data_IF_995481969035
#
_entry.id   IF_995481969035
#
_cell.length_a   1.000
_cell.length_b   1.000
_cell.length_c   1.000
_cell.angle_alpha   90.00
_cell.angle_beta   90.00
_cell.angle_gamma   90.00
#
_symmetry.space_group_name_H-M   'P 1'
#
loop_
_entity.id
_entity.type
_entity.pdbx_description
1 polymer ?
#
# COMPACT_ATOMS: atom_id res chain seq x y z
N UNK A 1 -10.44 21.40 9.00
CA UNK A 1 -10.70 20.41 8.08
C UNK A 1 -9.57 19.48 7.22
N UNK A 2 -8.96 20.10 6.55
CA UNK A 2 -7.45 19.80 5.88
C UNK A 2 -6.70 18.90 6.91
N UNK A 3 -6.51 19.86 7.82
CA UNK A 3 -5.30 19.11 8.76
C UNK A 3 -5.72 18.27 9.75
N UNK A 4 -7.16 17.86 9.97
CA UNK A 4 -8.08 16.99 10.46
C UNK A 4 -8.20 15.63 9.57
N UNK A 5 -8.09 16.01 8.60
CA UNK A 5 -8.38 14.93 7.48
C UNK A 5 -6.78 13.97 7.33
N UNK A 6 -6.11 15.15 6.52
CA UNK A 6 -4.69 14.70 6.45
C UNK A 6 -3.52 15.01 6.96
N UNK A 7 -3.46 15.22 8.33
CA UNK A 7 -2.46 15.45 9.06
C UNK A 7 -1.76 16.98 8.94
N UNK A 8 -0.49 17.12 9.89
CA UNK A 8 0.11 18.16 9.69
C UNK A 8 0.90 18.41 8.60
N UNK A 9 1.06 17.21 7.58
CA UNK A 9 2.01 17.62 6.37
C UNK A 9 1.15 18.06 5.55
N UNK A 10 -0.35 17.76 5.62
CA UNK A 10 -1.14 19.00 4.73
C UNK A 10 -0.96 20.52 4.78
N UNK A 11 -0.64 21.06 5.81
CA UNK A 11 -0.09 22.51 6.18
C UNK A 11 0.96 22.53 4.69
N UNK A 12 1.69 21.69 4.08
CA UNK A 12 2.50 21.98 2.79
C UNK A 12 1.67 22.35 1.60
N UNK A 13 0.67 22.13 1.62
CA UNK A 13 -0.25 22.78 0.17
C UNK A 13 -0.40 24.65 0.71
N UNK A 14 -0.94 24.46 1.96
CA UNK A 14 -0.93 26.25 2.27
C UNK A 14 0.14 27.04 2.66
N UNK A 15 2.23 26.79 2.03
CA UNK A 15 2.73 26.90 2.13
C UNK A 15 2.77 28.97 2.17
N UNK A 16 2.07 29.21 0.91
CA UNK A 16 2.01 30.61 0.09
C UNK A 16 0.67 31.32 1.25
N UNK A 17 -0.40 30.83 1.84
CA UNK A 17 -1.22 31.56 2.62
C UNK A 17 -1.15 31.71 4.08
N UNK A 18 0.26 31.06 4.64
CA UNK A 18 0.54 31.53 6.07
C UNK A 18 1.51 32.01 6.59
N UNK A 19 1.83 32.71 7.54
CA UNK A 19 3.05 33.67 7.46
C UNK A 19 4.52 32.75 7.85
N UNK A 20 5.71 32.69 7.07
CA UNK A 20 6.56 31.98 6.89
C UNK A 20 6.97 31.37 8.28
N UNK A 21 6.64 32.34 10.08
CA UNK A 21 6.87 32.04 11.11
C UNK A 21 5.99 30.98 11.49
N UNK A 22 4.76 31.26 11.33
CA UNK A 22 3.91 30.23 11.85
C UNK A 22 3.88 29.04 11.66
N UNK A 23 4.50 28.95 9.88
CA UNK A 23 4.62 27.46 8.93
C UNK A 23 5.18 26.95 9.45
N UNK A 24 6.85 27.60 9.63
CA UNK A 24 7.76 27.04 10.53
C UNK A 24 7.68 26.03 11.21
N UNK A 25 6.77 27.20 12.39
CA UNK A 25 6.93 26.29 13.61
C UNK A 25 5.55 25.11 14.03
N UNK A 26 4.70 25.50 12.90
CA UNK A 26 3.73 23.98 12.90
C UNK A 26 4.67 23.10 12.29
N UNK A 27 5.31 23.29 11.14
CA UNK A 27 5.94 21.95 10.46
C UNK A 27 7.35 21.66 11.60
N UNK A 28 8.20 22.15 11.81
CA UNK A 28 9.36 21.35 12.08
C UNK A 28 9.37 21.74 13.68
N UNK A 29 8.05 21.42 14.15
CA UNK A 29 8.19 21.14 15.98
C UNK A 29 7.48 20.06 15.71
N UNK A 30 8.55 19.13 15.48
CA UNK A 30 8.26 17.43 15.94
C UNK A 30 7.70 16.65 17.00
N UNK A 31 7.50 17.56 17.99
CA UNK A 31 6.04 17.48 19.91
C UNK A 31 6.17 18.85 19.94
N UNK A 32 5.63 20.02 19.09
CA UNK A 32 4.78 21.23 19.28
C UNK A 32 3.61 21.05 19.77
N UNK A 33 2.91 22.24 20.12
CA UNK A 33 1.69 22.24 20.40
C UNK A 33 0.90 21.87 19.94
N UNK A 34 0.83 22.15 18.53
CA UNK A 34 0.25 21.09 17.13
C UNK A 34 0.10 19.80 16.88
N UNK A 35 1.10 19.18 17.39
CA UNK A 35 1.36 17.76 17.37
C UNK A 35 1.02 16.89 18.55
N UNK A 36 0.87 17.85 19.93
CA UNK A 36 0.00 17.34 20.75
C UNK A 36 -1.36 17.05 20.74
N UNK A 37 -2.13 18.41 20.62
CA UNK A 37 -2.84 18.77 19.74
C UNK A 37 -3.90 17.48 18.69
N UNK A 38 -3.05 17.11 17.42
CA UNK A 38 -3.36 16.58 16.68
C UNK A 38 -3.55 14.58 17.18
N UNK A 39 -2.46 14.53 18.08
CA UNK A 39 -2.47 13.10 18.47
C UNK A 39 -4.13 13.03 19.18
N UNK A 40 -4.17 14.01 20.60
CA UNK A 40 -5.29 13.53 20.95
C UNK A 40 -6.31 13.50 20.78
N UNK A 41 -6.80 14.94 19.03
CA UNK A 41 -7.69 14.61 18.34
C UNK A 41 -7.86 13.28 17.80
N UNK A 42 -7.04 12.43 17.39
CA UNK A 42 -7.28 11.58 16.54
C UNK A 42 -7.43 10.26 17.24
N UNK A 43 -7.01 10.25 18.70
CA UNK A 43 -7.17 9.14 19.84
C UNK A 43 -8.22 9.00 20.14
N UNK A 44 -9.32 9.99 20.03
CA UNK A 44 -10.35 10.34 20.34
C UNK A 44 -11.24 9.95 18.96
N UNK A 45 -10.92 10.43 18.15
CA UNK A 45 -11.81 10.10 16.66
C UNK A 45 -11.61 8.39 16.53
N UNK A 46 -10.53 7.69 17.19
CA UNK A 46 -10.62 6.49 16.93
C UNK A 46 -11.93 5.79 17.70
N UNK A 47 -11.83 5.74 18.89
CA UNK A 47 -12.50 5.65 19.83
C UNK A 47 -14.15 5.88 19.56
N UNK A 48 -14.42 7.14 18.99
CA UNK A 48 -15.83 7.73 18.76
C UNK A 48 -16.16 7.05 17.37
N UNK A 49 -15.43 7.03 16.26
CA UNK A 49 -16.18 7.22 14.69
C UNK A 49 -15.52 5.03 15.07
N UNK A 50 -14.91 4.48 15.55
CA UNK A 50 -14.21 2.52 15.37
C UNK A 50 -15.04 2.21 16.67
N UNK A 51 -14.56 2.61 17.41
CA UNK A 51 -15.02 1.95 18.68
C UNK A 51 -15.65 1.90 19.45
N UNK A 52 -17.13 3.11 19.23
CA UNK A 52 -18.66 2.57 19.01
C UNK A 52 -19.35 1.23 18.40
N UNK A 53 -18.71 0.82 17.37
CA UNK A 53 -19.38 -0.30 16.98
C UNK A 53 -18.50 -1.72 16.70
N UNK A 54 -17.24 -1.14 17.33
CA UNK A 54 -16.44 -2.20 17.80
C UNK A 54 -15.67 -2.26 19.06
N UNK A 55 -16.44 -2.88 20.00
CA UNK A 55 -16.13 -3.10 21.42
C UNK A 55 -14.46 -3.49 21.66
N UNK A 56 -14.18 -4.81 20.84
CA UNK A 56 -13.19 -5.33 20.68
C UNK A 56 -11.99 -4.35 20.29
N UNK A 57 -12.08 -3.38 19.30
CA UNK A 57 -11.39 -2.54 18.82
C UNK A 57 -11.03 -0.90 19.81
N UNK A 58 -12.33 -1.11 20.44
CA UNK A 58 -11.51 0.05 21.97
C UNK A 58 -11.00 -0.62 23.19
N UNK A 59 -10.95 -2.15 23.11
CA UNK A 59 -10.16 -3.04 24.13
C UNK A 59 -8.45 -2.87 23.66
N UNK A 60 -8.49 -3.01 23.06
CA UNK A 60 -7.19 -2.88 21.52
C UNK A 60 -6.39 -1.85 22.01
N UNK A 61 -7.22 -1.03 21.96
CA UNK A 61 -6.45 0.60 22.00
C UNK A 61 -6.28 0.92 23.73
N UNK A 62 -6.81 0.33 24.64
CA UNK A 62 -6.70 0.29 25.92
C UNK A 62 -5.78 -0.32 26.62
N UNK A 63 -5.45 -1.72 25.57
CA UNK A 63 -4.35 -2.20 25.92
C UNK A 63 -3.24 -2.18 25.65
N UNK A 64 -3.13 -1.26 23.96
CA UNK A 64 -1.96 -1.08 23.74
C UNK A 64 -1.27 0.55 24.27
N UNK A 65 -2.38 1.37 24.78
CA UNK A 65 -2.24 2.54 25.66
C UNK A 65 -0.75 2.86 26.11
N UNK A 66 -0.90 1.95 26.83
CA UNK A 66 0.81 2.37 27.42
C UNK A 66 2.29 1.58 26.69
N UNK A 67 1.63 0.75 25.71
CA UNK A 67 3.10 0.25 25.00
C UNK A 67 3.50 1.13 24.30
N UNK A 68 4.95 1.02 24.15
CA UNK A 68 6.02 1.56 23.42
C UNK A 68 5.80 2.43 22.06
N UNK A 69 5.18 1.75 21.09
CA UNK A 69 4.65 1.71 19.55
C UNK A 69 3.50 2.49 19.75
N UNK A 70 2.47 2.82 20.60
CA UNK A 70 1.21 3.34 20.35
C UNK A 70 1.70 4.79 20.31
N UNK A 71 2.23 5.25 21.33
CA UNK A 71 2.69 7.46 20.52
C UNK A 71 3.36 7.19 19.50
N UNK A 72 3.80 6.30 18.93
CA UNK A 72 4.62 6.17 17.30
C UNK A 72 3.41 6.37 16.88
N UNK A 73 2.87 5.72 16.72
CA UNK A 73 1.61 5.09 15.70
C UNK A 73 0.53 6.37 15.27
N UNK A 74 0.49 6.97 16.71
CA UNK A 74 -0.36 8.52 17.00
C UNK A 74 0.61 9.62 16.13
N UNK A 75 1.54 9.63 16.33
CA UNK A 75 2.73 10.03 15.65
C UNK A 75 2.83 10.48 14.14
N UNK A 76 2.11 9.40 13.57
CA UNK A 76 2.51 9.30 12.36
C UNK A 76 1.15 9.73 11.49
N UNK A 77 0.30 9.18 12.67
CA UNK A 77 -1.85 9.50 12.25
C UNK A 77 -1.59 10.68 12.25
N UNK A 78 -1.00 11.61 13.28
CA UNK A 78 -1.10 12.76 13.51
C UNK A 78 0.08 13.70 12.21
N UNK A 79 1.01 13.21 11.65
CA UNK A 79 1.72 13.83 10.99
C UNK A 79 1.00 13.67 9.16
N UNK A 80 0.38 12.35 9.03
CA UNK A 80 -0.09 12.47 7.69
C UNK A 80 -1.43 12.24 7.09
N UNK A 81 -2.64 11.66 8.14
CA UNK A 81 -3.49 11.99 8.64
C UNK A 81 -3.82 10.80 8.27
N UNK A 82 -5.39 10.78 7.03
CA UNK A 82 -5.72 10.20 6.62
C UNK A 82 -4.94 9.19 5.55
N UNK A 83 -3.90 9.45 5.03
CA UNK A 83 -2.67 8.73 4.25
C UNK A 83 -2.47 7.55 4.58
N UNK A 84 -2.17 6.99 5.79
CA UNK A 84 -2.54 5.93 6.56
C UNK A 84 -3.72 5.20 6.81
N UNK A 85 -4.63 6.24 6.76
CA UNK A 85 -5.92 5.20 7.33
C UNK A 85 -6.93 5.23 6.26
N UNK A 86 -6.72 5.30 4.95
CA UNK A 86 -7.57 5.47 3.67
C UNK A 86 -8.08 4.17 3.34
N UNK A 87 -9.59 4.34 3.03
CA UNK A 87 -10.59 3.48 2.48
C UNK A 87 -10.86 2.36 4.35
N UNK A 88 -10.10 1.71 4.54
CA UNK A 88 -9.93 0.89 6.34
C UNK A 88 -9.20 1.01 7.43
N UNK A 89 -9.65 1.75 7.55
CA UNK A 89 -8.91 2.83 9.22
C UNK A 89 -8.32 1.82 10.10
N UNK A 90 -9.52 0.91 10.08
CA UNK A 90 -9.29 -0.40 11.58
C UNK A 90 -8.12 -1.17 11.35
N UNK A 91 -7.88 -1.40 10.16
CA UNK A 91 -7.07 -2.70 10.11
C UNK A 91 -5.56 -1.96 9.58
N UNK A 92 -5.79 -0.59 9.49
CA UNK A 92 -4.42 0.06 9.15
C UNK A 92 -3.70 0.29 10.97
N UNK A 93 -5.05 0.62 11.60
CA UNK A 93 -4.24 0.99 12.89
C UNK A 93 -3.63 -0.14 13.89
N UNK A 94 -4.63 -1.89 13.43
CA UNK A 94 -4.19 -2.68 14.08
C UNK A 94 -2.82 -3.44 13.63
N UNK A 95 -2.77 -3.21 12.22
CA UNK A 95 -1.42 -3.81 11.44
C UNK A 95 -0.26 -2.80 12.27
N UNK A 96 -0.79 -1.56 12.47
CA UNK A 96 0.28 -0.74 12.89
C UNK A 96 0.85 -1.09 14.59
N UNK A 97 -0.08 -1.17 15.04
CA UNK A 97 0.08 -1.76 16.71
C UNK A 97 0.52 -2.80 16.65
N UNK A 98 -0.11 -4.32 15.83
CA UNK A 98 0.66 -5.45 16.15
C UNK A 98 1.85 -5.93 16.01
N UNK A 99 2.37 -5.17 14.53
CA UNK A 99 3.80 -4.72 13.85
C UNK A 99 4.39 -3.82 13.79
N UNK A 100 5.31 -3.88 15.33
CA UNK A 100 6.34 -2.55 15.87
C UNK A 100 7.39 -2.38 14.81
N UNK A 101 7.77 -1.08 14.15
CA UNK A 101 9.50 -0.75 14.37
C UNK A 101 8.73 -0.17 12.03
N UNK A 102 7.60 0.10 11.79
CA UNK A 102 7.49 0.31 10.56
C UNK A 102 7.29 1.72 10.21
N UNK A 103 8.91 2.10 10.34
CA UNK A 103 9.45 3.30 10.37
C UNK A 103 9.04 4.17 9.02
N UNK A 104 9.39 5.23 8.77
CA UNK A 104 8.97 6.04 7.86
C UNK A 104 9.74 6.08 6.46
N UNK A 105 10.93 5.86 7.39
CA UNK A 105 12.28 5.30 6.39
C UNK A 105 11.96 3.47 5.75
N UNK A 106 11.71 2.94 6.89
CA UNK A 106 11.43 1.35 6.33
C UNK A 106 10.28 1.37 5.23
N UNK A 107 9.18 2.70 5.22
CA UNK A 107 8.18 2.51 4.01
C UNK A 107 8.45 3.35 3.06
N UNK A 108 9.89 4.10 3.00
CA UNK A 108 10.32 4.56 1.88
C UNK A 108 11.54 3.44 0.96
N UNK A 109 12.14 2.57 2.13
CA UNK A 109 12.94 1.59 1.42
C UNK A 109 12.36 0.41 1.51
N UNK A 110 11.12 -0.11 1.24
CA UNK A 110 11.06 -1.61 1.71
C UNK A 110 9.59 -1.57 1.62
N UNK A 111 9.08 -1.99 0.51
CA UNK A 111 7.26 -2.16 0.23
C UNK A 111 6.83 -3.21 1.56
N UNK A 112 7.66 -3.28 2.07
CA UNK A 112 7.24 -4.64 3.39
C UNK A 112 5.72 -4.43 3.91
N UNK A 113 5.44 -3.10 4.17
CA UNK A 113 4.08 -2.71 4.92
C UNK A 113 2.89 -3.19 4.20
N UNK A 114 3.02 -2.42 2.74
CA UNK A 114 1.99 -2.68 1.18
C UNK A 114 1.98 -4.37 1.23
N UNK A 115 3.67 -4.96 1.01
CA UNK A 115 3.33 -6.27 0.51
C UNK A 115 2.65 -7.27 1.40
N UNK A 116 3.07 -6.76 2.95
CA UNK A 116 1.82 -7.55 4.14
C UNK A 116 0.09 -7.04 4.02
N UNK A 117 0.17 -5.53 3.72
CA UNK A 117 -1.17 -5.77 2.93
C UNK A 117 -1.87 -5.81 2.69
N UNK A 118 -1.27 -5.94 1.19
CA UNK A 118 -1.64 -7.35 0.01
C UNK A 118 -1.37 -8.35 -0.18
N UNK A 119 -0.82 -8.81 1.07
CA UNK A 119 -1.08 -10.27 1.09
C UNK A 119 -2.29 -11.04 1.97
N UNK A 120 -2.29 -9.90 3.40
CA UNK A 120 -3.59 -10.60 4.18
C UNK A 120 -4.95 -10.19 4.06
N UNK A 121 -4.99 -8.87 3.16
CA UNK A 121 -6.29 -8.30 1.99
C UNK A 121 -6.56 -9.43 0.74
N UNK A 122 -5.36 -9.97 -0.15
CA UNK A 122 -6.04 -10.97 -0.87
C UNK A 122 -6.22 -12.52 -0.48
N UNK A 123 -5.34 -13.06 0.55
CA UNK A 123 -5.19 -14.58 0.98
C UNK A 123 -5.31 -14.89 2.27
N UNK A 124 -6.18 -13.52 3.13
CA UNK A 124 -6.66 -13.58 4.10
C UNK A 124 -5.51 -13.83 5.08
N UNK A 125 -6.14 -14.54 6.81
CA UNK A 125 -5.25 -14.33 7.99
C UNK A 125 -4.64 -15.34 7.38
N UNK A 126 -4.72 -16.74 6.75
CA UNK A 126 -3.75 -17.80 6.63
C UNK A 126 -2.18 -17.84 6.37
N UNK A 127 -2.07 -16.64 5.27
CA UNK A 127 -1.29 -16.10 4.71
C UNK A 127 -0.19 -15.90 5.86
N UNK A 128 -0.45 -15.73 6.78
CA UNK A 128 0.55 -15.17 8.21
C UNK A 128 0.49 -16.25 9.30
N UNK A 129 -0.26 -17.42 9.25
CA UNK A 129 -0.24 -18.40 10.17
C UNK A 129 0.58 -18.85 10.59
N UNK A 130 1.96 -18.71 9.99
CA UNK A 130 3.31 -19.20 11.05
C UNK A 130 3.19 -17.83 12.29
N UNK A 131 2.73 -17.00 12.25
CA UNK A 131 2.92 -16.12 13.67
C UNK A 131 2.00 -16.43 14.51
N UNK A 132 2.90 -17.35 15.67
CA UNK A 132 2.55 -17.75 16.67
C UNK A 132 1.55 -17.32 18.00
N UNK A 133 1.14 -16.17 17.84
CA UNK A 133 0.21 -15.51 18.95
C UNK A 133 -1.00 -15.44 18.61
N UNK A 134 -1.91 -16.31 18.99
CA UNK A 134 -3.14 -16.60 18.66
C UNK A 134 -4.05 -15.19 19.36
N UNK A 135 -3.64 -14.13 20.02
CA UNK A 135 -4.39 -13.29 20.58
C UNK A 135 -4.06 -11.99 19.61
N UNK A 136 -3.17 -11.89 18.83
CA UNK A 136 -3.06 -10.89 17.83
C UNK A 136 -3.36 -11.80 16.67
N UNK A 137 -3.66 -12.89 16.22
CA UNK A 137 -4.54 -14.01 15.20
C UNK A 137 -5.87 -13.30 15.15
N UNK A 138 -5.96 -13.42 16.61
CA UNK A 138 -7.51 -12.83 16.37
C UNK A 138 -7.94 -11.64 16.74
N UNK A 139 -6.99 -10.41 17.17
CA UNK A 139 -7.11 -9.26 16.73
C UNK A 139 -7.74 -9.33 15.16
N UNK A 140 -6.99 -9.74 14.86
CA UNK A 140 -6.02 -9.48 12.98
C UNK A 140 -7.76 -9.92 12.34
N UNK A 141 -8.35 -10.91 12.68
CA UNK A 141 -9.05 -11.28 11.57
C UNK A 141 -10.38 -10.70 12.05
N UNK A 142 -10.37 -10.62 13.18
CA UNK A 142 -11.88 -8.87 13.40
C UNK A 142 -11.68 -8.07 13.12
N UNK A 143 -10.01 -7.67 12.45
CA UNK A 143 -9.73 -6.35 12.03
C UNK A 143 -10.14 -6.60 10.47
N UNK A 144 -9.85 -7.90 9.79
CA UNK A 144 -9.91 -8.20 8.56
C UNK A 144 -11.41 -7.99 8.20
N UNK A 145 -12.34 -8.56 8.71
CA UNK A 145 -13.58 -9.00 9.07
C UNK A 145 -14.26 -7.64 8.99
N UNK A 146 -13.89 -6.45 9.03
CA UNK A 146 -14.35 -5.06 9.62
C UNK A 146 -13.75 -4.46 7.92
N UNK A 147 -12.68 -4.80 7.54
CA UNK A 147 -12.03 -4.52 6.31
C UNK A 147 -13.18 -5.29 4.43
N UNK A 148 -13.47 -6.55 5.00
CA UNK A 148 -14.44 -6.76 4.24
C UNK A 148 -15.15 -6.68 3.97
N UNK A 149 -16.31 -6.49 4.97
CA UNK A 149 -17.73 -6.43 5.40
C UNK A 149 -18.68 -5.72 4.28
N UNK A 150 -18.05 -4.36 4.28
CA UNK A 150 -18.62 -3.66 3.14
C UNK A 150 -19.03 -4.15 1.96
N UNK A 151 -17.59 -4.30 1.24
CA UNK A 151 -17.83 -4.93 0.30
C UNK A 151 -18.16 -6.15 0.09
N UNK A 152 -17.88 -7.11 0.80
CA UNK A 152 -18.51 -8.53 0.76
C UNK A 152 -20.04 -8.56 0.33
N UNK A 153 -21.05 -7.84 1.51
CA UNK A 153 -21.97 -7.75 1.53
C UNK A 153 -22.70 -6.60 0.65
N UNK A 154 -22.46 -5.71 0.00
CA UNK A 154 -23.06 -5.68 -1.25
C UNK A 154 -22.63 -6.89 -2.48
N UNK A 155 -21.61 -7.03 -2.31
CA UNK A 155 -21.44 -8.47 -3.89
C UNK A 155 -22.69 -9.20 -3.70
N UNK A 156 -22.92 -9.45 -2.27
CA UNK A 156 -23.90 -10.73 -1.77
C UNK A 156 -24.98 -10.36 -2.37
N UNK A 157 -25.38 -9.07 -1.94
CA UNK A 157 -27.17 -8.32 -2.43
C UNK A 157 -26.82 -8.44 -4.00
N UNK A 158 -25.92 -7.68 -4.51
CA UNK A 158 -26.00 -7.16 -5.71
C UNK A 158 -25.74 -8.47 -6.99
N UNK A 159 -25.80 -10.07 -6.33
CA UNK A 159 -26.06 -11.17 -6.69
C UNK A 159 -27.34 -12.10 -6.26
N UNK A 160 -28.07 -11.51 -5.49
CA UNK A 160 -29.38 -11.73 -5.43
C UNK A 160 -29.39 -13.44 -4.12
N UNK A 161 -28.30 -13.25 -3.74
CA UNK A 161 -27.91 -14.12 -2.79
C UNK A 161 -28.52 -13.37 -1.38
N UNK A 162 -29.63 -14.55 -0.73
CA UNK A 162 -30.16 -14.34 0.45
C UNK A 162 -29.54 -14.73 1.67
N UNK A 163 -29.37 -14.23 2.73
CA UNK A 163 -28.94 -14.17 4.12
C UNK A 163 -29.69 -15.75 5.22
N UNK A 164 -29.36 -16.70 4.60
CA UNK A 164 -30.01 -17.87 4.99
C UNK A 164 -28.87 -18.81 5.81
N UNK A 165 -29.61 -18.90 6.98
CA UNK A 165 -28.84 -19.04 8.38
C UNK A 165 -27.36 -19.28 8.79
N UNK A 166 -27.39 -17.46 8.57
CA UNK A 166 -26.46 -17.20 8.53
C UNK A 166 -25.23 -16.81 7.92
N UNK A 167 -25.41 -17.05 6.48
CA UNK A 167 -24.21 -17.10 5.28
C UNK A 167 -23.77 -16.07 5.07
N UNK A 168 -24.25 -14.81 5.40
CA UNK A 168 -23.19 -13.44 5.42
C UNK A 168 -22.35 -13.69 5.85
N UNK A 169 -22.17 -13.63 7.38
CA UNK A 169 -21.38 -13.60 8.18
C UNK A 169 -20.56 -15.06 8.22
N UNK A 170 -20.73 -15.94 7.86
CA UNK A 170 -20.13 -17.56 7.57
C UNK A 170 -19.13 -17.19 6.32
N UNK A 171 -19.60 -16.55 5.46
CA UNK A 171 -18.66 -15.74 4.03
C UNK A 171 -17.82 -15.01 4.65
N UNK A 172 -18.44 -14.06 5.63
CA UNK A 172 -17.70 -12.93 5.85
C UNK A 172 -16.20 -13.77 6.73
N UNK A 173 -16.46 -14.43 7.63
CA UNK A 173 -15.35 -15.05 8.49
C UNK A 173 -14.46 -16.03 7.50
N UNK A 174 -14.90 -16.71 6.67
CA UNK A 174 -14.23 -17.53 5.74
C UNK A 174 -13.51 -16.90 4.75
N UNK A 175 -13.87 -15.40 3.84
CA UNK A 175 -13.25 -14.75 3.13
C UNK A 175 -12.35 -13.94 4.19
N UNK A 176 -12.40 -13.46 5.56
CA UNK A 176 -11.16 -12.85 6.57
C UNK A 176 -9.90 -14.09 6.72
N UNK A 177 -10.63 -15.22 6.76
CA UNK A 177 -9.86 -15.98 6.86
C UNK A 177 -8.71 -16.46 5.92
N UNK A 178 -9.25 -17.27 4.70
CA UNK A 178 -9.05 -17.45 3.26
C UNK A 178 -8.77 -16.66 2.65
N UNK A 179 -9.16 -15.62 2.18
CA UNK A 179 -9.46 -14.21 1.25
C UNK A 179 -10.42 -14.86 0.59
N UNK A 180 -10.67 -14.45 -0.60
CA UNK A 180 -11.74 -13.81 -1.29
C UNK A 180 -12.21 -14.81 -1.99
N UNK A 181 -11.52 -15.70 -2.45
CA UNK A 181 -11.59 -17.39 -3.90
C UNK A 181 -11.99 -17.77 -2.60
N UNK A 182 -11.13 -18.24 -1.88
CA UNK A 182 -11.34 -19.66 -1.06
C UNK A 182 -12.27 -19.43 -0.26
N UNK A 183 -12.46 -18.60 0.49
CA UNK A 183 -13.20 -17.75 1.39
C UNK A 183 -14.52 -18.53 1.26
N UNK A 184 -14.64 -17.72 -0.42
CA UNK A 184 -16.37 -18.13 -0.75
C UNK A 184 -16.36 -19.63 -1.32
N UNK A 185 -15.43 -20.02 -1.96
CA UNK A 185 -15.51 -21.71 -1.84
C UNK A 185 -16.20 -22.49 -0.45
N UNK A 186 -15.66 -21.92 0.22
CA UNK A 186 -16.21 -23.21 1.71
C UNK A 186 -17.67 -22.34 2.20
N UNK A 187 -18.14 -21.91 1.61
CA UNK A 187 -19.58 -21.98 1.26
C UNK A 187 -20.41 -21.82 0.10
N UNK A 188 -19.39 -22.72 -1.00
CA UNK A 188 -20.69 -21.90 -2.23
C UNK A 188 -21.57 -23.38 -2.33
N UNK A 189 -21.41 -24.62 -1.78
CA UNK A 189 -22.69 -25.22 -1.78
C UNK A 189 -23.90 -24.66 -1.29
N UNK A 190 -23.65 -23.77 -0.02
CA UNK A 190 -25.08 -23.01 0.63
C UNK A 190 -25.88 -22.28 -0.85
N UNK A 191 -24.99 -21.53 -1.95
CA UNK A 191 -25.58 -20.31 -2.56
C UNK A 191 -25.93 -21.61 -3.81
N UNK A 192 -26.96 -20.72 -4.25
CA UNK A 192 -27.74 -21.54 -5.98
C UNK A 192 -26.60 -21.24 -6.97
N UNK A 193 -25.94 -22.12 -7.84
CA UNK A 193 -24.94 -22.21 -8.31
C UNK A 193 -25.10 -20.98 -9.61
N UNK A 194 -26.29 -20.14 -9.89
CA UNK A 194 -26.25 -19.72 -10.29
C UNK A 194 -25.75 -18.18 -10.14
N UNK A 195 -26.44 -17.80 -8.71
CA UNK A 195 -26.00 -16.69 -7.94
C UNK A 195 -24.79 -16.25 -7.21
N UNK A 196 -23.91 -17.90 -7.28
CA UNK A 196 -22.17 -18.27 -6.81
C UNK A 196 -20.98 -17.45 -7.74
N UNK A 197 -21.91 -17.86 -9.44
CA UNK A 197 -21.02 -17.46 -10.58
C UNK A 197 -21.26 -15.81 -10.65
N UNK A 198 -22.30 -15.40 -10.67
CA UNK A 198 -22.50 -14.07 -10.99
C UNK A 198 -21.58 -13.48 -9.51
N UNK A 199 -21.46 -13.69 -8.36
CA UNK A 199 -20.59 -13.29 -6.83
C UNK A 199 -19.55 -13.56 -7.63
N UNK A 200 -19.12 -14.53 -8.05
CA UNK A 200 -17.43 -15.16 -8.11
C UNK A 200 -17.01 -14.31 -9.48
N UNK A 201 -17.78 -13.79 -10.96
CA UNK A 201 -17.84 -12.56 -12.01
C UNK A 201 -17.20 -11.14 -11.45
N UNK A 202 -18.02 -11.01 -10.05
CA UNK A 202 -18.13 -9.54 -9.33
C UNK A 202 -16.89 -9.63 -8.48
N UNK A 203 -15.94 -10.48 -7.52
CA UNK A 203 -15.37 -10.45 -7.09
C UNK A 203 -13.64 -9.46 -7.51
N UNK A 204 -13.34 -8.76 -6.40
CA UNK A 204 -12.55 -8.44 -6.73
C UNK A 204 -11.15 -8.83 -7.05
N UNK A 205 -10.69 -8.81 -8.10
CA UNK A 205 -9.58 -9.92 -8.47
C UNK A 205 -8.37 -8.96 -8.52
N UNK A 206 -7.90 -8.98 -6.73
CA UNK A 206 -7.16 -8.20 -6.76
C UNK A 206 -5.27 -9.34 -7.01
N UNK A 207 -4.97 -9.40 -8.05
CA UNK A 207 -4.08 -10.24 -8.78
C UNK A 207 -4.49 -11.74 -9.12
N UNK A 208 -4.98 -11.61 -10.42
CA UNK A 208 -5.18 -12.57 -11.22
C UNK A 208 -3.81 -13.61 -11.47
N UNK A 209 -3.82 -14.68 -10.54
CA UNK A 209 -2.88 -15.79 -10.65
C UNK A 209 -3.82 -17.39 -11.36
N UNK A 210 -4.79 -17.39 -12.30
CA UNK A 210 -4.60 -17.96 -12.87
C UNK A 210 -4.52 -18.09 -14.40
N UNK A 211 -3.03 -18.31 -14.12
CA UNK A 211 -2.27 -18.48 -15.40
C UNK A 211 -1.40 -17.46 -15.98
N UNK A 212 -0.11 -17.92 -15.50
CA UNK A 212 1.19 -17.49 -16.29
C UNK A 212 1.82 -16.32 -15.55
N UNK A 213 2.46 -15.94 -14.51
CA UNK A 213 3.57 -15.15 -14.24
C UNK A 213 4.54 -14.51 -15.21
N UNK A 214 3.92 -13.13 -15.77
CA UNK A 214 5.15 -12.73 -16.57
C UNK A 214 5.94 -11.84 -15.75
N UNK A 215 7.30 -12.10 -15.72
CA UNK A 215 8.32 -11.00 -15.17
C UNK A 215 8.02 -10.28 -16.14
N UNK A 216 8.60 -8.55 -16.00
CA UNK A 216 8.22 -7.57 -16.63
C UNK A 216 9.33 -7.99 -17.72
N UNK A 217 8.96 -8.14 -19.19
CA UNK A 217 9.78 -8.40 -19.99
C UNK A 217 10.23 -7.39 -21.37
N UNK A 218 11.61 -7.35 -21.22
CA UNK A 218 11.65 -5.94 -21.78
C UNK A 218 11.28 -6.35 -23.43
N UNK A 219 11.09 -4.91 -23.79
CA UNK A 219 10.15 -5.20 -25.46
C UNK A 219 11.40 -4.40 -25.44
N UNK A 220 12.39 -4.73 -26.99
CA UNK A 220 13.26 -4.55 -27.62
C UNK A 220 13.84 -2.83 -27.42
N UNK A 221 14.84 -2.58 -27.16
CA UNK A 221 15.00 -0.94 -27.39
C UNK A 221 14.30 -0.17 -28.25
N UNK A 222 13.73 1.05 -28.07
CA UNK A 222 12.88 1.53 -29.37
C UNK A 222 14.12 2.21 -30.26
N UNK A 223 15.70 2.09 -29.93
CA UNK A 223 17.11 2.56 -30.68
C UNK A 223 17.76 1.43 -30.12
N UNK A 224 18.11 1.16 -31.37
CA UNK A 224 19.84 0.37 -31.61
C UNK A 224 20.46 -0.03 -30.40
N UNK A 225 20.95 -1.01 -29.58
CA UNK A 225 21.67 -1.25 -28.72
C UNK A 225 22.88 -0.30 -28.15
N UNK A 226 23.21 0.16 -29.50
CA UNK A 226 24.14 1.52 -29.76
C UNK A 226 24.50 2.68 -29.73
N UNK A 227 24.07 3.73 -28.70
CA UNK A 227 23.70 4.92 -29.23
C UNK A 227 25.32 5.55 -29.29
N UNK A 228 25.65 6.39 -30.59
CA UNK A 228 26.79 7.69 -30.00
C UNK A 228 25.80 9.02 -29.80
N UNK A 229 26.16 9.86 -29.48
CA UNK A 229 26.20 11.33 -29.07
C UNK A 229 27.13 12.27 -29.41
N UNK A 230 26.32 13.42 -29.62
CA UNK A 230 27.65 14.51 -29.64
C UNK A 230 28.13 15.32 -28.53
N UNK A 231 29.14 15.48 -28.28
CA UNK A 231 29.66 16.42 -27.10
C UNK A 231 28.71 17.74 -26.84
N UNK A 232 28.25 17.90 -25.70
CA UNK A 232 27.70 19.29 -25.43
C UNK A 232 25.82 19.36 -25.76
N UNK A 233 25.75 18.25 -26.87
CA UNK A 233 24.30 17.89 -26.94
C UNK A 233 23.21 17.05 -25.67
N UNK A 234 21.77 17.32 -25.73
CA UNK A 234 21.46 16.42 -25.03
C UNK A 234 20.98 15.25 -25.46
N UNK A 235 20.94 14.24 -24.76
CA UNK A 235 20.57 13.01 -25.37
C UNK A 235 19.79 11.89 -24.47
N UNK A 236 18.98 11.08 -25.37
CA UNK A 236 17.97 10.71 -24.80
C UNK A 236 18.07 8.67 -24.69
N UNK A 237 17.83 8.56 -24.24
CA UNK A 237 17.92 6.54 -23.99
C UNK A 237 16.40 6.34 -23.66
N UNK A 238 15.54 5.58 -24.22
CA UNK A 238 14.45 4.52 -23.67
C UNK A 238 14.35 3.54 -23.95
N UNK A 239 13.69 2.69 -23.06
CA UNK A 239 13.44 1.35 -23.08
C UNK A 239 11.62 1.22 -22.79
N UNK A 240 11.24 0.54 -23.36
CA UNK A 240 10.04 0.00 -23.11
C UNK A 240 9.97 -1.23 -22.28
N UNK A 241 8.69 -1.70 -21.05
CA UNK A 241 8.88 -2.58 -20.41
C UNK A 241 7.23 -2.82 -20.12
N UNK A 242 6.87 -4.30 -20.59
CA UNK A 242 5.61 -5.14 -20.64
C UNK A 242 5.24 -5.59 -19.28
N UNK A 243 4.61 -5.91 -18.54
CA UNK A 243 4.42 -6.64 -17.46
C UNK A 243 3.01 -6.07 -16.30
N UNK A 244 2.65 -7.15 -15.73
CA UNK A 244 1.47 -6.74 -15.04
C UNK A 244 1.53 -6.42 -13.66
N UNK A 245 0.91 -4.82 -13.58
CA UNK A 245 1.80 -4.22 -12.46
C UNK A 245 2.83 -3.17 -12.72
N UNK A 246 2.64 -1.97 -12.54
CA UNK A 246 3.46 -0.75 -12.81
C UNK A 246 5.02 -1.04 -12.40
N UNK A 247 5.86 -1.36 -13.20
CA UNK A 247 7.02 -1.60 -13.17
C UNK A 247 7.45 -0.12 -12.55
N UNK A 248 8.51 -0.63 -11.79
CA UNK A 248 9.36 0.86 -11.20
C UNK A 248 10.73 0.76 -11.89
N UNK A 249 11.42 1.09 -12.64
CA UNK A 249 12.63 1.32 -13.42
C UNK A 249 13.92 2.04 -13.17
N UNK A 250 15.11 1.00 -12.48
CA UNK A 250 16.25 1.61 -12.25
C UNK A 250 17.23 1.79 -12.79
N UNK A 251 17.85 2.80 -13.02
CA UNK A 251 18.99 2.98 -14.37
C UNK A 251 20.11 2.76 -13.73
N UNK A 252 21.13 2.19 -14.09
CA UNK A 252 22.98 1.80 -13.75
C UNK A 252 23.54 2.16 -14.98
N UNK A 253 24.66 2.96 -14.45
CA UNK A 253 25.94 3.01 -15.22
C UNK A 253 27.19 2.46 -14.92
N UNK A 254 27.47 1.27 -15.90
CA UNK A 254 28.93 0.98 -15.66
C UNK A 254 28.50 -0.15 -14.30
N UNK A 255 26.96 -0.65 -14.04
CA UNK A 255 26.81 -1.34 -12.93
C UNK A 255 26.40 -0.78 -11.53
N UNK A 256 26.71 0.45 -11.31
CA UNK A 256 26.05 1.31 -10.25
C UNK A 256 25.37 2.26 -10.48
N UNK A 257 24.39 2.00 -9.44
CA UNK A 257 23.22 3.01 -9.34
C UNK A 257 22.97 4.35 -10.55
N UNK A 258 22.60 4.98 -10.79
CA UNK A 258 22.68 5.96 -11.60
C UNK A 258 22.32 7.19 -10.76
N UNK A 259 22.70 8.18 -10.24
CA UNK A 259 22.65 9.46 -9.84
C UNK A 259 21.51 10.29 -10.54
N UNK A 260 20.10 10.45 -10.39
CA UNK A 260 19.54 11.76 -11.14
C UNK A 260 19.73 12.65 -10.55
N UNK A 261 20.07 13.63 -11.17
CA UNK A 261 20.07 15.19 -11.04
C UNK A 261 19.82 16.52 -12.43
N UNK A 262 20.07 17.22 -12.49
CA UNK A 262 19.35 17.87 -13.45
C UNK A 262 20.07 17.93 -14.68
N UNK A 263 21.25 17.58 -14.83
CA UNK A 263 21.73 17.02 -15.91
C UNK A 263 21.20 15.50 -16.13
N UNK A 264 21.01 14.86 -15.28
CA UNK A 264 20.61 13.39 -15.87
C UNK A 264 18.92 12.68 -15.29
N UNK A 265 18.09 13.06 -16.15
CA UNK A 265 17.01 13.03 -15.91
C UNK A 265 16.09 11.39 -15.76
N UNK A 266 15.38 10.69 -15.51
CA UNK A 266 14.54 9.48 -15.41
C UNK A 266 13.09 10.22 -15.84
N UNK A 267 12.29 10.02 -16.66
CA UNK A 267 11.08 10.12 -16.87
C UNK A 267 10.39 8.81 -16.95
N UNK A 268 9.25 8.25 -16.36
CA UNK A 268 8.42 7.30 -16.20
C UNK A 268 7.27 7.64 -17.37
N UNK A 269 6.61 7.12 -18.62
CA UNK A 269 5.33 6.91 -19.35
C UNK A 269 4.28 5.93 -18.52
N UNK A 270 3.15 6.28 -18.76
CA UNK A 270 2.01 5.40 -18.28
C UNK A 270 1.94 4.28 -18.91
N UNK A 271 2.69 4.10 -20.09
CA UNK A 271 2.26 3.17 -21.54
C UNK A 271 3.93 1.79 -20.98
N UNK A 272 4.20 2.63 -19.71
CA UNK A 272 5.75 1.33 -19.46
C UNK A 272 7.24 1.61 -20.55
N UNK A 273 6.67 3.20 -20.48
CA UNK A 273 8.30 3.35 -21.13
C UNK A 273 8.61 4.02 -19.97
N UNK A 274 10.39 3.90 -20.21
CA UNK A 274 11.55 4.88 -19.12
C UNK A 274 12.49 5.16 -20.08
N UNK A 275 12.45 6.52 -19.70
CA UNK A 275 13.27 7.66 -20.70
C UNK A 275 14.34 8.19 -19.53
N UNK A 276 15.55 8.02 -20.17
CA UNK A 276 16.92 8.64 -19.45
C UNK A 276 17.34 9.83 -19.90
N UNK A 277 17.12 10.90 -19.79
CA UNK A 277 17.70 11.73 -20.41
C UNK A 277 18.97 12.37 -19.93
N UNK A 278 19.98 12.18 -20.68
CA UNK A 278 21.56 13.04 -20.18
C UNK A 278 21.68 14.46 -20.97
N UNK A 279 21.75 15.74 -20.73
CA UNK A 279 21.88 17.10 -20.72
C UNK A 279 23.41 16.96 -20.92
N UNK A 280 23.47 17.88 -21.80
CA UNK A 280 25.06 18.40 -22.08
C UNK A 280 25.92 17.06 -22.27
N UNK A 281 26.09 16.48 -23.13
CA UNK A 281 26.67 14.78 -23.03
C UNK A 281 28.08 15.26 -22.81
N UNK A 282 29.00 14.49 -22.35
CA UNK A 282 30.62 14.72 -22.03
C UNK A 282 31.27 13.28 -22.15
N UNK A 283 32.50 13.68 -22.30
CA UNK A 283 33.84 12.09 -22.39
C UNK A 283 32.72 11.29 -21.43
N UNK A 284 32.55 11.69 -20.23
CA UNK A 284 32.48 10.80 -18.56
C UNK A 284 31.26 10.30 -18.95
N UNK A 285 30.32 10.65 -19.52
CA UNK A 285 28.99 9.76 -19.90
C UNK A 285 29.15 8.87 -20.75
N UNK A 286 30.49 8.43 -21.22
CA UNK A 286 30.70 7.53 -21.81
C UNK A 286 31.02 5.95 -21.21
N UNK A 287 29.65 5.37 -21.03
CA UNK A 287 29.75 3.90 -20.63
C UNK A 287 28.47 3.25 -20.96
N UNK A 288 28.20 2.12 -20.08
CA UNK A 288 27.23 1.06 -20.22
C UNK A 288 25.89 1.48 -19.24
N UNK A 289 25.03 1.93 -20.12
CA UNK A 289 23.75 2.68 -19.34
C UNK A 289 22.47 0.90 -19.20
N UNK A 290 22.19 0.73 -18.03
CA UNK A 290 21.34 -0.50 -17.79
C UNK A 290 20.35 -0.15 -16.90
N UNK A 291 18.96 -0.23 -17.86
CA UNK A 291 17.77 -0.15 -16.74
C UNK A 291 16.99 -1.52 -16.66
N UNK A 292 16.91 -1.65 -15.11
CA UNK A 292 16.38 -2.79 -14.77
C UNK A 292 14.65 -2.78 -13.99
N UNK A 293 13.63 -2.93 -14.59
CA UNK A 293 12.34 -3.13 -14.20
C UNK A 293 12.38 -4.01 -13.19
N UNK A 294 11.44 -3.42 -12.22
CA UNK A 294 10.86 -4.87 -11.02
C UNK A 294 9.40 -4.10 -10.67
N UNK A 295 9.02 -5.10 -10.78
CA UNK A 295 7.50 -5.44 -10.47
C UNK A 295 7.16 -5.81 -8.73
N UNK A 296 6.45 -5.12 -8.34
CA UNK A 296 5.80 -5.73 -6.67
C UNK A 296 5.52 -6.95 -6.47
N UNK A 297 6.12 -7.94 -7.50
CA UNK A 297 6.09 -9.57 -7.09
C UNK A 297 7.25 -9.74 -7.34
N UNK A 298 8.15 -10.33 -6.07
CA UNK A 298 9.30 -11.14 -5.86
C UNK A 298 8.95 -12.16 -5.17
N UNK A 299 9.53 -13.35 -4.74
CA UNK A 299 8.83 -14.70 -5.30
C UNK A 299 7.77 -15.30 -4.40
N UNK A 300 7.60 -16.00 -4.79
CA UNK A 300 6.95 -17.39 -4.04
C UNK A 300 8.67 -17.92 -3.10
N UNK A 301 8.44 -17.35 -1.80
CA UNK A 301 9.35 -18.09 -0.46
C UNK A 301 9.14 -19.30 -0.21
N UNK A 302 10.19 -19.99 -1.59
CA UNK A 302 10.35 -21.36 -1.32
C UNK A 302 11.60 -21.31 -0.45
N UNK A 303 11.96 -22.38 0.30
CA UNK A 303 12.19 -22.73 1.74
C UNK A 303 14.02 -22.93 1.36
#
# INVERSE_FOLDING_TARGET
NDLLQNGRQSLSNHKVEFAPKVYTAAINENNGQLMKSLKKYFERQWKIKYGSSNQWFKLLLEEYKDAVNYDSVLSRTAEYGHRYLKDCPILSIVLQLLFEGIDDKFFDETNAFNDLWCTITNNGLKSIENFSDNKKQSVLLQALCEYYRPKLFELLEISEIQDEDNLYESALNNVAKYGWLQGLQEVEERIIVRHYNTLRAKIPVFGDTSGKSVQPKVEAPILENNQSCVFGQDTQISWKFSGIGKPRVTWFFNDQPLPTNDRLRVMETDDGTSILTIRQAELGDQGVYTARATNAFVPQWKP
#
